data_IF_144149463073
#
_entry.id   IF_144149463073
#
_cell.length_a   1.000
_cell.length_b   1.000
_cell.length_c   1.000
_cell.angle_alpha   90.00
_cell.angle_beta   90.00
_cell.angle_gamma   90.00
#
_symmetry.space_group_name_H-M   'P 1'
#
loop_
_entity.id
_entity.type
_entity.pdbx_description
1 polymer ?
#
# COMPACT_ATOMS: atom_id res chain seq x y z
N UNK A 1 -7.20 -1.53 13.04
CA UNK A 1 -6.82 -0.84 11.50
C UNK A 1 -5.62 -1.56 11.39
N UNK A 2 -4.99 -2.48 10.32
CA UNK A 2 -4.16 -3.13 10.40
C UNK A 2 -3.90 -2.52 8.38
N UNK A 3 -2.72 -1.47 8.18
CA UNK A 3 -2.39 -1.47 6.94
C UNK A 3 -1.40 -2.22 6.64
N UNK A 4 -1.39 -2.83 5.47
CA UNK A 4 -0.22 -4.11 5.55
C UNK A 4 -0.33 -3.18 3.89
N UNK A 5 1.27 -2.96 3.37
CA UNK A 5 1.72 -2.95 1.76
C UNK A 5 2.44 -4.03 1.88
N UNK A 6 2.46 -4.33 0.36
CA UNK A 6 3.07 -5.54 -0.22
C UNK A 6 3.61 -5.05 -1.39
N UNK A 7 5.18 -5.11 -1.22
CA UNK A 7 5.86 -4.90 -2.26
C UNK A 7 7.15 -5.40 -2.39
N UNK A 8 7.82 -4.64 -3.52
CA UNK A 8 9.47 -5.34 -3.71
C UNK A 8 10.22 -3.98 -3.61
N UNK A 9 11.44 -4.44 -3.53
CA UNK A 9 13.03 -3.63 -2.91
C UNK A 9 12.45 -2.70 -3.72
N UNK A 10 12.80 -2.57 -5.07
CA UNK A 10 13.55 -2.00 -6.18
C UNK A 10 12.63 -1.14 -6.97
N UNK A 11 11.40 -1.51 -6.66
CA UNK A 11 9.59 -0.88 -7.52
C UNK A 11 9.69 0.59 -7.04
N UNK A 12 9.98 1.43 -8.35
CA UNK A 12 9.82 3.05 -7.98
C UNK A 12 8.10 3.57 -7.57
N UNK A 13 7.17 2.50 -8.00
CA UNK A 13 5.82 2.74 -7.81
C UNK A 13 5.54 2.21 -6.56
N UNK A 14 6.28 1.52 -5.76
CA UNK A 14 5.95 1.39 -4.40
C UNK A 14 6.51 2.27 -3.46
N UNK A 15 7.59 2.66 -3.92
CA UNK A 15 8.37 3.66 -3.13
C UNK A 15 7.98 5.06 -3.07
N UNK A 16 7.08 5.50 -3.99
CA UNK A 16 5.81 6.47 -4.26
C UNK A 16 4.63 6.37 -2.88
N UNK A 17 4.12 4.60 -2.62
CA UNK A 17 3.46 4.49 -1.68
C UNK A 17 3.80 4.68 -0.68
N UNK A 18 5.04 4.30 -0.37
CA UNK A 18 5.76 3.99 1.04
C UNK A 18 6.14 5.60 1.31
N UNK A 19 6.72 6.48 0.61
CA UNK A 19 6.60 8.34 0.97
C UNK A 19 5.23 8.85 1.21
N UNK A 20 3.90 8.16 0.52
CA UNK A 20 2.71 9.16 0.97
C UNK A 20 2.85 8.70 2.54
N UNK A 21 2.11 7.37 2.63
CA UNK A 21 2.51 6.68 4.13
C UNK A 21 3.24 7.15 4.85
N UNK A 22 4.53 7.13 4.62
CA UNK A 22 5.56 7.99 5.70
C UNK A 22 5.26 9.49 5.83
N UNK A 23 4.60 10.37 4.66
CA UNK A 23 4.11 11.58 4.51
C UNK A 23 2.74 11.85 5.56
N UNK A 24 2.08 10.96 5.30
CA UNK A 24 1.03 10.67 6.36
C UNK A 24 1.20 10.09 8.01
N UNK A 25 2.20 9.98 7.94
CA UNK A 25 2.61 9.29 9.72
C UNK A 25 1.79 8.13 10.28
N UNK A 26 1.62 6.90 9.38
CA UNK A 26 0.66 5.88 9.20
C UNK A 26 1.83 5.06 9.55
N UNK A 27 1.06 4.05 10.42
CA UNK A 27 1.67 2.85 10.92
C UNK A 27 1.27 1.93 10.18
N UNK A 28 2.19 1.04 9.38
CA UNK A 28 1.83 -0.17 8.38
C UNK A 28 2.81 -0.92 8.22
N UNK A 29 2.68 -2.37 7.98
CA UNK A 29 3.14 -3.40 7.84
C UNK A 29 3.59 -4.07 6.42
N UNK A 30 5.18 -3.90 6.07
CA UNK A 30 5.58 -4.12 5.48
C UNK A 30 5.92 -5.18 4.80
N UNK A 31 5.22 -5.93 3.52
CA UNK A 31 5.45 -7.30 3.35
C UNK A 31 6.12 -7.29 1.94
N UNK A 32 7.57 -7.84 2.11
CA UNK A 32 8.17 -7.32 0.75
C UNK A 32 8.08 -9.19 -0.14
N UNK A 33 7.46 -8.73 -0.74
CA UNK A 33 7.43 -9.98 -1.94
C UNK A 33 8.02 -10.34 -2.58
N UNK A 34 8.53 -11.61 -3.14
CA UNK A 34 9.83 -12.22 -4.38
C UNK A 34 9.37 -11.47 -5.45
N UNK A 35 10.64 -11.64 -6.11
CA UNK A 35 10.43 -10.98 -7.32
C UNK A 35 9.37 -11.32 -8.76
N UNK A 36 10.07 -13.06 -8.35
CA UNK A 36 9.12 -13.96 -9.18
C UNK A 36 7.62 -13.48 -9.37
N UNK A 37 7.09 -13.30 -9.81
CA UNK A 37 5.69 -13.06 -10.05
C UNK A 37 4.87 -14.55 -9.53
N UNK A 38 5.14 -15.55 -10.19
CA UNK A 38 4.20 -16.35 -9.43
C UNK A 38 5.04 -16.81 -7.82
N UNK A 39 5.67 -16.60 -7.49
CA UNK A 39 5.94 -17.21 -6.37
C UNK A 39 5.23 -15.91 -5.17
N UNK A 40 4.28 -14.83 -5.49
CA UNK A 40 3.78 -13.72 -5.00
C UNK A 40 2.14 -14.12 -4.74
N UNK A 41 2.39 -15.69 -4.11
CA UNK A 41 1.21 -16.57 -3.74
C UNK A 41 -0.01 -15.47 -3.00
N UNK A 42 0.99 -14.94 -1.69
CA UNK A 42 0.57 -14.00 -1.17
C UNK A 42 -0.54 -12.72 -1.21
N UNK A 43 -0.27 -11.84 -2.96
CA UNK A 43 -0.91 -10.74 -2.96
C UNK A 43 -1.91 -11.31 -4.34
N UNK A 44 -1.62 -12.50 -4.46
CA UNK A 44 -2.68 -13.32 -5.06
C UNK A 44 -4.06 -13.54 -4.30
N UNK A 45 -3.71 -13.76 -3.14
CA UNK A 45 -4.64 -14.50 -2.09
C UNK A 45 -5.82 -13.12 -1.17
N UNK A 46 -4.46 -11.73 -1.55
CA UNK A 46 -4.79 -10.70 -0.98
C UNK A 46 -6.20 -10.27 -1.95
N UNK A 47 -5.29 -9.69 -2.76
CA UNK A 47 -5.72 -9.13 -4.05
C UNK A 47 -6.59 -9.59 -5.33
N UNK A 48 -6.47 -11.17 -5.50
CA UNK A 48 -6.81 -11.92 -6.57
C UNK A 48 -5.35 -11.59 -7.91
N UNK A 49 -4.63 -10.89 -8.04
CA UNK A 49 -3.56 -10.87 -8.77
C UNK A 49 -2.35 -10.99 -8.42
N UNK A 50 -1.13 -10.74 -9.47
CA UNK A 50 0.53 -11.05 -9.23
C UNK A 50 1.16 -9.92 -9.11
N UNK A 51 0.58 -8.53 -8.99
CA UNK A 51 0.98 -7.20 -9.15
C UNK A 51 1.18 -6.36 -8.16
N UNK A 52 2.17 -5.95 -8.24
CA UNK A 52 2.23 -5.00 -7.21
C UNK A 52 2.79 -3.14 -7.52
N UNK A 53 2.13 -2.13 -6.84
CA UNK A 53 2.23 -2.26 -5.03
C UNK A 53 0.47 -2.70 -4.83
N UNK A 54 0.48 -3.49 -3.47
CA UNK A 54 -0.75 -3.53 -3.00
C UNK A 54 -1.00 -3.18 -1.46
N UNK A 55 -1.76 -2.21 -0.98
CA UNK A 55 -2.13 -1.99 -0.29
C UNK A 55 -3.62 -2.71 0.44
N UNK A 56 -3.49 -3.38 1.45
CA UNK A 56 -4.84 -3.86 2.37
C UNK A 56 -4.55 -3.18 3.44
N UNK A 57 -6.22 -2.49 3.65
CA UNK A 57 -6.83 -1.65 4.87
C UNK A 57 -7.82 -2.06 5.85
N UNK A 58 -7.49 -3.41 6.21
CA UNK A 58 -8.82 -4.23 7.07
C UNK A 58 -9.49 -5.26 6.13
N UNK A 59 -10.42 -4.40 5.38
CA UNK A 59 -11.48 -5.20 4.79
C UNK A 59 -11.25 -4.48 3.14
N UNK A 60 -10.09 -3.39 3.17
CA UNK A 60 -10.05 -2.83 1.83
C UNK A 60 -9.28 -3.06 1.22
N UNK A 61 -8.96 -3.60 -0.32
CA UNK A 61 -7.68 -3.97 -1.07
C UNK A 61 -7.64 -3.16 -2.09
N UNK A 62 -6.39 -2.22 -2.31
CA UNK A 62 -6.16 -1.55 -3.62
C UNK A 62 -4.85 -1.80 -4.05
N UNK A 63 -4.92 -2.24 -5.65
CA UNK A 63 -3.94 -2.60 -6.16
C UNK A 63 -3.48 -1.57 -7.39
N UNK A 64 -4.02 -0.72 -7.46
CA UNK A 64 -3.81 0.51 -8.44
C UNK A 64 -2.77 1.30 -7.78
N UNK A 65 -1.86 1.99 -7.82
CA UNK A 65 -0.62 3.29 -7.36
C UNK A 65 -1.88 3.89 -7.04
N UNK A 66 -2.32 4.45 -8.28
CA UNK A 66 -3.18 6.37 -8.32
C UNK A 66 -4.42 5.98 -7.09
N UNK A 67 -5.49 4.55 -7.16
CA UNK A 67 -6.25 4.42 -5.90
C UNK A 67 -5.69 4.71 -4.73
N UNK A 68 -4.30 3.91 -4.54
CA UNK A 68 -3.85 3.67 -3.44
C UNK A 68 -3.60 4.94 -3.02
N UNK A 69 -2.99 6.06 -3.64
CA UNK A 69 -2.46 7.39 -3.34
C UNK A 69 -3.98 8.18 -3.02
N UNK A 70 -4.96 8.11 -3.78
CA UNK A 70 -5.99 8.70 -3.79
C UNK A 70 -6.86 8.44 -2.32
N UNK A 71 -6.66 6.66 -2.21
CA UNK A 71 -7.65 6.94 -0.83
C UNK A 71 -6.75 7.27 0.31
N UNK A 72 -5.65 7.05 0.63
CA UNK A 72 -5.02 7.82 1.28
C UNK A 72 -4.34 9.26 2.19
N UNK A 73 -5.07 10.19 0.98
CA UNK A 73 -5.32 11.06 0.63
C UNK A 73 -6.98 11.94 1.03
N UNK A 74 -7.53 10.84 0.79
CA UNK A 74 -8.56 10.74 1.71
C UNK A 74 -9.70 10.39 1.87
N UNK A 75 -8.91 9.18 2.45
CA UNK A 75 -9.03 8.47 4.15
C UNK A 75 -8.25 9.03 5.25
N UNK A 76 -6.68 9.51 4.97
CA UNK A 76 -5.35 10.32 6.20
C UNK A 76 -5.16 11.40 6.23
N UNK A 77 -5.53 11.61 4.79
CA UNK A 77 -5.08 13.38 4.48
C UNK A 77 -5.54 14.31 5.10
N UNK A 78 -7.48 14.20 5.20
CA UNK A 78 -7.89 14.84 6.06
C UNK A 78 -7.61 15.49 7.57
N UNK A 79 -6.76 14.18 7.92
CA UNK A 79 -6.61 14.36 9.68
C UNK A 79 -5.37 15.32 10.03
N UNK A 80 -4.82 15.48 8.84
CA UNK A 80 -3.26 16.61 9.28
C UNK A 80 -4.10 18.02 9.10
N UNK A 81 -5.29 18.12 8.74
CA UNK A 81 -6.11 19.82 8.34
C UNK A 81 -6.42 20.27 9.55
N UNK A 82 -6.68 19.72 11.14
CA UNK A 82 -7.34 19.99 12.23
C UNK A 82 -6.63 20.19 13.51
N UNK A 83 -5.04 20.37 13.13
CA UNK A 83 -3.84 20.35 14.11
C UNK A 83 -3.20 21.45 13.66
N UNK A 84 -4.01 22.95 13.64
CA UNK A 84 -3.14 24.36 13.36
C UNK A 84 -3.47 25.10 14.18
#
# INVERSE_FOLDING_TARGET
MSLTLYHVSWCPDCEVVRQKLAELHLEFEHVVVPDFRPMRKVVNEVSGQYYVPVLKDGNVVLTETDDILEYLDKTYGQKQIAGR
#
